data_IF_132791903601
#
_entry.id   IF_132791903601
#
_cell.length_a   1.000
_cell.length_b   1.000
_cell.length_c   1.000
_cell.angle_alpha   90.00
_cell.angle_beta   90.00
_cell.angle_gamma   90.00
#
_symmetry.space_group_name_H-M   'P 1'
#
loop_
_entity.id
_entity.type
_entity.pdbx_description
1 polymer ?
#
# COMPACT_ATOMS: atom_id res chain seq x y z
N UNK A 1 14.92 -10.26 8.50
CA UNK A 1 15.24 -10.37 7.51
C UNK A 1 15.74 -8.78 6.31
N UNK A 2 17.08 -8.59 6.14
CA UNK A 2 17.65 -6.95 6.11
C UNK A 2 17.66 -7.06 4.70
N UNK A 3 16.61 -6.74 3.74
CA UNK A 3 16.27 -6.60 2.54
C UNK A 3 16.56 -5.24 2.86
N UNK A 4 17.56 -5.15 1.69
CA UNK A 4 18.14 -3.44 1.52
C UNK A 4 17.53 -2.05 1.70
N UNK A 5 16.35 -2.11 0.63
CA UNK A 5 15.21 -1.38 0.71
C UNK A 5 14.57 -1.43 1.54
N UNK A 6 14.20 -2.35 2.90
CA UNK A 6 13.49 -2.36 3.60
C UNK A 6 14.09 -1.49 5.00
N UNK A 7 15.46 -2.04 5.07
CA UNK A 7 16.22 -1.54 6.07
C UNK A 7 16.54 -0.01 5.53
N UNK A 8 16.41 0.40 4.16
CA UNK A 8 16.77 1.73 3.95
C UNK A 8 15.64 2.53 4.22
N UNK A 9 14.46 2.21 3.60
CA UNK A 9 13.01 2.54 4.32
C UNK A 9 13.06 2.80 5.91
N UNK A 10 13.60 1.59 6.72
CA UNK A 10 13.30 1.95 8.55
C UNK A 10 14.40 3.18 8.88
N UNK A 11 15.50 2.98 8.33
CA UNK A 11 16.33 3.89 8.78
C UNK A 11 16.68 5.67 8.48
N UNK A 12 15.40 5.70 7.54
CA UNK A 12 15.08 7.39 6.74
C UNK A 12 14.82 7.66 7.81
N UNK A 13 15.03 9.01 8.45
CA UNK A 13 14.44 10.04 8.95
C UNK A 13 13.68 10.78 8.29
N UNK A 14 12.74 11.44 8.29
CA UNK A 14 12.32 12.43 7.46
C UNK A 14 11.80 13.57 8.49
N UNK A 15 12.45 14.79 8.25
CA UNK A 15 11.64 15.81 9.22
C UNK A 15 10.31 16.68 9.07
N UNK A 16 10.61 16.71 9.90
CA UNK A 16 8.57 18.10 9.68
C UNK A 16 8.28 18.58 8.72
N UNK A 17 7.42 18.40 7.41
CA UNK A 17 6.98 18.99 6.62
C UNK A 17 7.66 18.67 5.07
N UNK A 18 8.29 17.25 5.44
CA UNK A 18 9.17 16.71 4.62
C UNK A 18 8.68 15.60 4.19
N UNK A 19 8.71 14.44 2.94
CA UNK A 19 8.15 13.18 2.41
C UNK A 19 9.46 13.05 1.81
N UNK A 20 9.35 11.59 1.72
CA UNK A 20 10.40 10.34 1.28
C UNK A 20 9.71 9.57 0.60
N UNK A 21 10.33 9.32 -1.15
CA UNK A 21 9.40 8.33 -1.82
C UNK A 21 10.11 7.19 -2.56
N UNK A 22 9.67 6.53 -2.37
CA UNK A 22 10.14 4.86 -3.16
C UNK A 22 9.46 4.79 -4.37
N UNK A 23 9.74 4.07 -6.25
CA UNK A 23 9.28 3.71 -6.81
C UNK A 23 9.21 2.21 -6.60
N UNK A 24 7.88 1.38 -6.33
CA UNK A 24 8.19 -0.06 -6.13
C UNK A 24 7.59 -0.79 -7.23
N UNK A 25 7.79 -0.09 -8.55
CA UNK A 25 7.36 -0.43 -9.44
C UNK A 25 5.83 -1.01 -10.10
N UNK A 26 5.78 -0.88 -11.72
CA UNK A 26 4.25 -0.40 -11.77
C UNK A 26 3.66 0.79 -11.60
N UNK A 27 2.70 0.95 -10.54
CA UNK A 27 1.73 2.10 -10.10
C UNK A 27 2.48 2.23 -8.61
N UNK A 28 2.87 1.28 -8.14
CA UNK A 28 3.49 1.02 -6.87
C UNK A 28 4.25 2.54 -6.12
N UNK A 29 4.15 3.28 -4.88
CA UNK A 29 4.70 4.02 -4.19
C UNK A 29 4.44 3.77 -3.38
N UNK A 30 6.04 4.23 -2.28
CA UNK A 30 6.06 4.24 -1.02
C UNK A 30 5.87 5.51 -0.70
N UNK A 31 5.50 6.19 0.56
CA UNK A 31 5.56 7.25 0.82
C UNK A 31 5.99 7.54 2.46
N UNK A 32 6.75 8.50 2.51
CA UNK A 32 7.22 8.00 4.48
C UNK A 32 7.58 9.49 4.71
N UNK A 33 6.73 10.10 6.21
CA UNK A 33 6.52 11.47 6.45
C UNK A 33 7.14 11.25 7.36
N UNK A 34 7.14 12.10 8.78
CA UNK A 34 7.96 12.77 9.61
C UNK A 34 7.40 11.46 10.77
N UNK A 35 5.92 10.88 10.71
CA UNK A 35 5.00 10.18 11.59
C UNK A 35 4.30 9.30 10.87
N UNK A 36 4.53 8.75 9.42
CA UNK A 36 3.86 7.56 9.03
C UNK A 36 4.30 7.03 7.59
N UNK A 37 4.16 6.00 7.70
CA UNK A 37 4.55 4.98 6.10
C UNK A 37 3.25 4.53 5.44
N UNK A 38 3.16 5.01 4.40
CA UNK A 38 2.15 4.84 3.80
C UNK A 38 2.61 4.35 2.24
N UNK A 39 2.10 2.95 1.61
CA UNK A 39 2.05 2.59 0.41
C UNK A 39 0.88 2.62 -0.65
N UNK A 40 0.95 2.94 -1.38
CA UNK A 40 0.04 3.58 -2.57
C UNK A 40 -0.08 2.29 -4.05
N UNK A 41 -0.91 2.08 -4.37
CA UNK A 41 -1.00 0.57 -4.86
C UNK A 41 0.17 -0.25 -5.42
N UNK A 42 0.33 -1.12 -4.26
CA UNK A 42 1.95 -1.80 -4.52
C UNK A 42 1.32 -3.28 -5.41
N UNK A 43 1.89 -3.67 -6.61
CA UNK A 43 1.85 -4.66 -6.87
C UNK A 43 3.41 -5.13 -7.02
N UNK A 44 3.89 -6.43 -5.86
CA UNK A 44 4.76 -6.77 -5.55
C UNK A 44 4.48 -8.17 -5.57
N UNK A 45 3.61 -9.07 -5.84
CA UNK A 45 3.54 -10.56 -6.55
C UNK A 45 3.69 -10.96 -8.08
N UNK A 46 3.01 -11.78 -8.21
CA UNK A 46 3.36 -12.83 -9.57
C UNK A 46 1.38 -12.61 -9.72
N UNK A 47 0.72 -12.24 -8.76
CA UNK A 47 -0.88 -12.25 -8.36
C UNK A 47 -1.71 -11.83 -10.02
N UNK A 48 -1.17 -10.64 -11.05
CA UNK A 48 -1.77 -10.59 -12.21
C UNK A 48 -1.59 -11.44 -13.34
N UNK A 49 -0.17 -12.14 -13.04
CA UNK A 49 -0.04 -13.03 -14.15
C UNK A 49 -0.07 -14.65 -13.62
N UNK A 50 -0.64 -15.01 -12.38
CA UNK A 50 -1.35 -15.91 -11.93
C UNK A 50 -2.94 -15.57 -12.28
N UNK A 51 -3.86 -14.80 -12.45
CA UNK A 51 -5.20 -14.79 -13.14
C UNK A 51 -5.21 -14.27 -14.66
N UNK A 52 -4.57 -14.16 -15.36
CA UNK A 52 -4.57 -13.49 -16.81
C UNK A 52 -3.51 -14.30 -17.83
N UNK A 53 -2.74 -14.85 -16.97
CA UNK A 53 -1.61 -15.40 -17.69
C UNK A 53 -0.44 -14.71 -17.94
N UNK A 54 1.17 -15.48 -18.86
CA UNK A 54 2.12 -14.91 -18.24
C UNK A 54 2.66 -13.95 -19.18
N UNK A 55 1.82 -12.98 -20.41
CA UNK A 55 1.88 -11.82 -20.49
C UNK A 55 1.69 -11.16 -19.78
N UNK A 56 0.94 -10.96 -18.67
CA UNK A 56 0.98 -10.06 -17.48
C UNK A 56 2.50 -10.30 -16.39
N UNK A 57 3.34 -10.82 -16.66
CA UNK A 57 4.57 -10.96 -15.63
C UNK A 57 4.92 -10.25 -15.39
N UNK A 58 5.11 -9.58 -14.71
CA UNK A 58 6.35 -8.48 -13.69
C UNK A 58 7.41 -8.35 -14.88
N UNK A 59 7.89 -7.77 -15.64
CA UNK A 59 9.05 -7.33 -16.59
C UNK A 59 10.59 -7.15 -15.63
N UNK A 60 10.31 -7.08 -14.38
CA UNK A 60 11.75 -7.28 -13.39
C UNK A 60 10.82 -7.79 -12.06
N UNK A 61 11.97 -8.57 -11.01
CA UNK A 61 11.56 -9.16 -9.75
C UNK A 61 11.24 -7.19 -8.38
N UNK A 62 10.00 -7.93 -8.12
CA UNK A 62 9.78 -6.77 -7.20
C UNK A 62 11.19 -6.00 -6.52
N UNK A 63 11.25 -4.53 -6.13
CA UNK A 63 12.54 -4.22 -5.94
C UNK A 63 12.41 -4.25 -4.27
N UNK A 64 11.42 -4.75 -3.19
CA UNK A 64 11.20 -5.03 -2.55
C UNK A 64 10.39 -6.32 -1.84
N UNK A 65 10.55 -7.36 -1.54
CA UNK A 65 9.22 -8.50 -0.85
C UNK A 65 8.12 -8.05 -0.02
N UNK A 66 7.14 -8.24 -0.73
CA UNK A 66 6.06 -7.26 0.42
C UNK A 66 6.03 -7.94 1.67
N UNK A 67 6.49 -8.85 2.23
CA UNK A 67 6.58 -9.52 3.72
C UNK A 67 7.82 -8.50 4.35
N UNK A 68 8.58 -7.97 3.71
CA UNK A 68 9.76 -7.22 4.11
C UNK A 68 8.94 -5.77 4.38
N UNK A 69 7.60 -5.23 4.07
CA UNK A 69 7.14 -4.24 4.50
C UNK A 69 6.39 -4.19 5.96
N UNK A 70 7.41 -4.22 6.77
CA UNK A 70 6.68 -3.89 7.84
C UNK A 70 6.60 -2.33 8.64
N UNK A 71 5.92 -2.35 9.47
CA UNK A 71 5.12 -1.07 10.07
C UNK A 71 4.62 0.53 8.86
N UNK A 72 3.93 -0.27 7.82
CA UNK A 72 2.87 0.12 7.00
C UNK A 72 1.74 0.74 7.49
N UNK A 73 1.27 2.22 8.17
CA UNK A 73 0.46 2.50 8.90
C UNK A 73 -0.98 2.39 7.76
N UNK A 74 -0.95 2.74 6.78
CA UNK A 74 -1.78 3.07 5.53
C UNK A 74 -1.29 2.20 4.48
N UNK A 75 -2.28 1.51 4.20
CA UNK A 75 -2.44 1.09 2.57
C UNK A 75 -3.66 1.98 1.74
N UNK A 76 -2.87 2.35 0.45
CA UNK A 76 -4.17 3.29 -0.19
C UNK A 76 -4.29 2.79 -1.47
N UNK A 77 -5.24 2.40 -2.31
CA UNK A 77 -5.62 1.67 -3.54
C UNK A 77 -6.59 2.77 -4.45
N UNK A 78 -6.05 3.25 -5.23
CA UNK A 78 -7.07 4.22 -6.05
C UNK A 78 -8.19 3.68 -6.60
N UNK A 79 -8.13 1.94 -7.12
CA UNK A 79 -9.28 1.36 -7.91
C UNK A 79 -8.78 0.00 -7.91
N UNK A 80 -9.77 -0.31 -7.93
CA UNK A 80 -9.47 -2.28 -7.50
C UNK A 80 -9.25 -3.44 -8.85
N UNK A 81 -8.90 -2.80 -9.63
CA UNK A 81 -8.24 -3.47 -10.97
C UNK A 81 -7.20 -4.40 -9.69
N UNK A 82 -6.39 -5.65 -10.15
CA UNK A 82 -5.56 -6.58 -9.72
C UNK A 82 -4.20 -6.05 -9.81
N UNK A 83 -3.66 -4.91 -10.48
CA UNK A 83 -2.61 -4.50 -10.97
C UNK A 83 -2.15 -2.84 -10.03
N UNK A 84 -3.45 -3.08 -9.57
CA UNK A 84 -3.46 -1.56 -8.26
C UNK A 84 -3.56 -2.24 -6.42
N UNK A 85 -4.94 -3.35 -6.94
CA UNK A 85 -5.08 -4.06 -5.62
C UNK A 85 -4.49 -5.39 -5.75
N UNK A 86 -3.23 -5.73 -5.33
CA UNK A 86 -3.03 -6.97 -5.92
C UNK A 86 -3.04 -7.92 -4.05
N UNK A 87 -4.01 -8.82 -4.19
CA UNK A 87 -4.21 -8.95 -2.92
C UNK A 87 -3.07 -10.24 -2.55
N UNK A 88 -2.55 -10.78 -2.58
CA UNK A 88 -0.99 -11.34 -2.35
C UNK A 88 -0.46 -10.22 -1.83
N UNK A 89 -0.04 -9.23 -2.40
CA UNK A 89 0.97 -8.21 -2.14
C UNK A 89 0.30 -7.75 -0.63
N UNK A 90 -0.98 -7.10 -0.42
CA UNK A 90 -1.87 -6.65 0.23
C UNK A 90 -2.03 -7.88 1.72
N UNK A 91 -2.22 -8.99 1.62
CA UNK A 91 -2.00 -10.17 2.14
C UNK A 91 -1.14 -10.36 2.98
N UNK A 92 0.22 -9.90 2.12
CA UNK A 92 1.54 -9.96 3.21
C UNK A 92 2.29 -8.78 3.46
N UNK A 93 1.98 -7.73 3.49
CA UNK A 93 2.21 -6.51 3.85
C UNK A 93 1.36 -6.58 4.81
N UNK A 94 -0.21 -6.91 4.98
CA UNK A 94 -1.23 -7.37 6.06
C UNK A 94 -0.30 -7.50 7.33
N UNK A 95 0.05 -9.04 6.75
CA UNK A 95 0.95 -9.90 7.71
C UNK A 95 2.13 -9.50 8.64
N UNK A 96 2.92 -8.39 7.76
CA UNK A 96 3.95 -7.85 8.00
C UNK A 96 3.80 -6.83 8.42
N UNK A 97 2.94 -6.22 9.00
CA UNK A 97 2.19 -4.70 9.13
C UNK A 97 0.48 -5.03 9.97
N UNK A 98 1.03 -5.75 11.28
CA UNK A 98 -0.82 -6.10 11.07
C UNK A 98 -2.07 -4.83 12.18
N UNK A 99 -1.65 -4.04 11.95
CA UNK A 99 -2.09 -2.55 12.28
C UNK A 99 -2.31 -1.59 10.98
N UNK A 100 -2.10 -2.01 10.02
CA UNK A 100 -2.13 -1.49 9.21
C UNK A 100 -3.65 -0.85 8.63
N UNK A 101 -4.15 0.38 8.25
CA UNK A 101 -5.32 0.63 7.92
C UNK A 101 -5.58 0.28 5.89
N UNK A 102 -5.94 0.14 5.42
CA UNK A 102 -6.24 0.46 4.49
C UNK A 102 -7.48 1.33 3.88
N UNK A 103 -7.74 2.58 3.09
CA UNK A 103 -7.95 3.41 2.22
C UNK A 103 -8.49 3.16 0.89
N UNK A 104 -9.32 2.74 0.35
CA UNK A 104 -9.89 2.53 -1.01
C UNK A 104 -11.22 3.13 -1.23
N UNK A 105 -11.26 2.84 -3.14
CA UNK A 105 -12.55 2.97 -3.44
C UNK A 105 -13.59 2.24 -2.90
N UNK A 106 -14.82 2.69 -2.94
CA UNK A 106 -15.99 1.65 -2.30
C UNK A 106 -16.09 0.23 -3.42
N UNK A 107 -15.85 0.65 -4.50
CA UNK A 107 -15.75 -0.57 -5.03
C UNK A 107 -14.49 -1.66 -5.09
N UNK A 108 -13.89 -1.45 -4.36
CA UNK A 108 -12.99 -1.97 -4.21
C UNK A 108 -13.46 -2.99 -2.40
N UNK A 109 -14.76 -3.04 -1.87
CA UNK A 109 -15.12 -3.86 -0.95
C UNK A 109 -14.99 -5.14 -1.50
N UNK A 110 -15.23 -5.83 -2.67
CA UNK A 110 -15.03 -7.46 -2.78
C UNK A 110 -13.70 -7.59 -2.51
N UNK A 111 -13.07 -6.97 -2.64
CA UNK A 111 -11.30 -7.38 -2.39
C UNK A 111 -10.93 -6.80 -0.76
N UNK A 112 -11.38 -6.19 -0.29
CA UNK A 112 -11.71 -6.10 1.15
C UNK A 112 -12.25 -7.23 2.17
N UNK A 113 -13.39 -7.92 1.41
CA UNK A 113 -13.64 -8.79 2.09
C UNK A 113 -13.31 -10.28 2.21
N UNK A 114 -12.18 -10.39 0.30
CA UNK A 114 -11.58 -11.20 -0.28
C UNK A 114 -10.15 -11.68 0.89
N UNK A 115 -9.45 -10.44 1.63
CA UNK A 115 -8.85 -10.48 2.23
C UNK A 115 -8.90 -10.31 3.43
N UNK A 116 -10.43 -10.61 4.10
CA UNK A 116 -10.79 -10.44 5.32
C UNK A 116 -10.51 -9.67 6.20
N UNK A 117 -10.81 -8.40 5.61
CA UNK A 117 -10.73 -7.30 6.41
C UNK A 117 -11.98 -7.02 6.94
N UNK A 118 -12.29 -6.65 8.48
CA UNK A 118 -13.17 -5.91 9.23
C UNK A 118 -13.43 -4.36 8.76
N UNK A 119 -14.35 -4.33 9.50
CA UNK A 119 -15.09 -2.57 8.43
C UNK A 119 -14.12 -1.50 9.70
N UNK A 120 -13.02 -2.35 11.02
CA UNK A 120 -12.45 -1.13 11.19
C UNK A 120 -10.77 -1.19 10.58
N UNK A 121 -10.85 -2.26 9.39
CA UNK A 121 -9.67 -2.50 9.31
C UNK A 121 -9.01 -1.45 8.03
N UNK A 122 -10.08 -0.78 7.40
CA UNK A 122 -10.38 -0.52 5.64
C UNK A 122 -11.90 0.64 6.17
N UNK A 123 -11.63 2.01 5.29
CA UNK A 123 -12.49 3.36 5.21
C UNK A 123 -12.16 3.78 3.48
N UNK A 124 -13.54 4.05 3.19
CA UNK A 124 -14.11 4.67 2.43
C UNK A 124 -13.56 6.51 2.37
N UNK A 125 -12.69 7.16 2.39
CA UNK A 125 -12.52 8.10 1.83
C UNK A 125 -13.45 9.04 1.21
N UNK A 126 -13.74 10.23 1.72
CA UNK A 126 -15.21 11.52 0.89
C UNK A 126 -14.33 11.79 0.11
N UNK A 127 -15.29 11.86 -1.22
CA UNK A 127 -14.66 12.36 -2.09
C UNK A 127 -14.69 14.42 -2.33
N UNK A 128 -13.64 14.69 -2.64
CA UNK A 128 -12.84 16.35 -2.51
C UNK A 128 -13.15 16.99 -1.07
N UNK A 129 -13.27 16.18 0.49
CA UNK A 129 -13.48 15.90 1.51
C UNK A 129 -11.58 15.69 2.26
N UNK A 130 -11.30 16.29 2.85
CA UNK A 130 -9.95 15.82 3.80
C UNK A 130 -10.31 15.15 4.92
N UNK A 131 -9.85 13.60 4.80
CA UNK A 131 -9.39 13.03 5.77
C UNK A 131 -8.25 12.55 6.73
N UNK A 132 -8.11 13.03 7.86
CA UNK A 132 -7.12 13.06 8.66
C UNK A 132 -6.76 11.12 8.83
N UNK A 133 -5.37 10.83 8.78
CA UNK A 133 -4.93 9.55 8.63
C UNK A 133 -4.57 9.71 10.09
N UNK A 134 -5.24 9.10 10.98
CA UNK A 134 -5.27 9.07 12.28
C UNK A 134 -3.91 8.46 12.48
N UNK A 135 -3.24 9.18 13.15
CA UNK A 135 -1.73 8.46 14.25
C UNK A 135 -0.48 9.79 13.31
N UNK A 136 -1.01 10.34 12.12
CA UNK A 136 0.34 10.69 11.61
C UNK A 136 -0.39 12.19 11.35
N UNK A 137 0.66 12.91 10.77
CA UNK A 137 0.20 14.25 10.12
C UNK A 137 -0.37 14.54 8.96
N UNK A 138 -1.40 13.39 8.05
CA UNK A 138 -1.05 13.51 6.97
C UNK A 138 -2.71 14.09 6.87
N UNK A 139 -3.33 14.43 5.61
CA UNK A 139 -4.67 14.76 5.52
C UNK A 139 -4.70 14.08 3.70
N UNK A 140 -5.89 13.28 3.78
CA UNK A 140 -5.44 12.55 2.47
C UNK A 140 -7.00 12.81 1.99
N UNK A 141 -7.04 13.62 0.61
CA UNK A 141 -8.22 13.67 -0.12
C UNK A 141 -8.55 13.04 -1.17
N UNK A 142 -9.41 12.31 -1.44
CA UNK A 142 -10.12 12.11 -2.90
C UNK A 142 -10.45 12.46 -2.97
N UNK A 143 -9.65 12.45 -4.91
CA UNK A 143 -9.98 13.04 -6.34
C UNK A 143 -11.16 11.77 -6.94
N UNK A 144 -12.38 12.92 -8.05
CA UNK A 144 -12.86 12.15 -8.44
C UNK A 144 -12.32 11.40 -9.86
#
# INVERSE_FOLDING_TARGET
>A
MNHPLAHQIAQVEVPPGMLALWGLGQMGLLVKGPDGLIVIDPCLSDYVAELHGDFWRRAFDPPVPPDALAAVDYYLVTHEHEDHFDLQTAAAIRAASPDVHFVASGWCAPQCARLGLRDSDWSVPPVLQPMALAGTSCLLTALP
#
